data_IF_981371898531
#
_entry.id   IF_981371898531
#
_cell.length_a   1.000
_cell.length_b   1.000
_cell.length_c   1.000
_cell.angle_alpha   90.00
_cell.angle_beta   90.00
_cell.angle_gamma   90.00
#
_symmetry.space_group_name_H-M   'P 1'
#
loop_
_entity.id
_entity.type
_entity.pdbx_description
1 polymer ?
#
# COMPACT_ATOMS: atom_id res chain seq x y z
N UNK A 1 -25.47 33.87 -29.73
CA UNK A 1 -25.67 32.94 -30.26
C UNK A 1 -25.07 32.94 -32.44
N UNK A 2 -25.62 34.13 -32.71
CA UNK A 2 -25.19 35.09 -33.85
C UNK A 2 -23.66 35.62 -34.34
N UNK A 3 -23.12 35.60 -33.29
CA UNK A 3 -21.74 36.43 -33.81
C UNK A 3 -20.45 34.79 -33.80
N UNK A 4 -21.19 33.88 -33.05
CA UNK A 4 -19.93 32.71 -33.14
C UNK A 4 -20.25 32.19 -34.18
N UNK A 5 -21.24 32.18 -35.17
CA UNK A 5 -21.34 31.34 -36.48
C UNK A 5 -21.29 32.05 -37.46
N UNK A 6 -21.16 33.54 -37.40
CA UNK A 6 -20.87 34.92 -38.36
C UNK A 6 -18.97 34.37 -38.07
N UNK A 7 -18.09 34.35 -37.55
CA UNK A 7 -17.00 33.86 -37.23
C UNK A 7 -16.66 32.86 -37.82
N UNK A 8 -17.32 31.85 -37.79
CA UNK A 8 -16.88 30.28 -38.50
C UNK A 8 -17.15 30.34 -39.75
N UNK A 9 -17.97 30.87 -40.41
CA UNK A 9 -18.22 31.35 -41.43
C UNK A 9 -17.23 31.96 -42.21
N UNK A 10 -16.74 33.22 -42.02
CA UNK A 10 -15.70 34.40 -42.62
C UNK A 10 -14.36 33.21 -42.03
N UNK A 11 -13.98 32.42 -41.08
CA UNK A 11 -12.72 31.46 -41.64
C UNK A 11 -12.80 30.38 -42.61
N UNK A 12 -14.29 29.78 -42.50
CA UNK A 12 -14.43 28.79 -43.55
C UNK A 12 -14.25 29.44 -44.81
N UNK A 13 -14.60 30.26 -45.43
CA UNK A 13 -14.12 30.89 -46.58
C UNK A 13 -12.93 31.46 -46.67
N UNK A 14 -12.49 31.74 -46.25
CA UNK A 14 -10.85 32.12 -45.74
C UNK A 14 -9.88 31.04 -46.22
N UNK A 15 -10.20 29.80 -45.55
CA UNK A 15 -9.95 28.60 -46.05
C UNK A 15 -10.26 27.84 -47.21
N UNK A 16 -11.28 28.43 -48.08
CA UNK A 16 -11.77 27.65 -49.15
C UNK A 16 -10.45 28.45 -50.11
N UNK A 17 -10.81 29.77 -49.90
CA UNK A 17 -10.07 30.66 -50.75
C UNK A 17 -8.31 29.96 -50.86
N UNK A 18 -7.97 30.26 -50.06
CA UNK A 18 -6.76 29.37 -49.86
C UNK A 18 -6.41 28.48 -50.44
N UNK A 19 -7.25 27.62 -50.45
CA UNK A 19 -7.01 26.22 -50.69
C UNK A 19 -7.44 26.20 -52.10
N UNK A 20 -8.00 26.99 -53.08
CA UNK A 20 -8.44 27.29 -54.37
C UNK A 20 -7.10 27.93 -54.96
N UNK A 21 -6.74 29.44 -54.12
CA UNK A 21 -5.17 29.45 -54.47
C UNK A 21 -4.40 28.64 -54.31
N UNK A 22 -3.59 27.49 -53.51
CA UNK A 22 -3.11 26.53 -53.50
C UNK A 22 -3.49 25.83 -54.79
N UNK A 23 -4.45 25.05 -55.27
CA UNK A 23 -5.00 24.49 -56.59
C UNK A 23 -4.38 24.91 -58.29
N UNK A 24 -4.78 26.81 -57.75
CA UNK A 24 -4.49 27.27 -59.01
C UNK A 24 -2.89 27.40 -59.34
N UNK A 25 -2.67 27.53 -58.28
CA UNK A 25 -1.09 27.53 -58.45
C UNK A 25 -0.20 26.37 -58.70
N UNK A 26 -0.83 25.34 -58.58
CA UNK A 26 -0.38 23.67 -58.10
C UNK A 26 -0.90 23.60 -60.20
N UNK A 27 -1.51 23.90 -60.68
CA UNK A 27 -2.21 23.73 -61.81
C UNK A 27 -1.51 24.84 -62.97
N UNK A 28 -0.90 25.84 -62.72
CA UNK A 28 -0.11 26.25 -63.32
C UNK A 28 2.01 26.07 -63.45
N UNK A 29 1.94 25.32 -62.59
CA UNK A 29 3.20 25.19 -62.72
C UNK A 29 4.18 26.09 -61.80
N UNK A 30 3.36 26.61 -61.05
CA UNK A 30 4.27 27.76 -60.11
C UNK A 30 4.54 27.38 -58.77
N UNK A 31 5.93 26.76 -58.60
CA UNK A 31 5.94 25.77 -57.34
C UNK A 31 6.21 27.13 -56.25
N UNK A 32 6.58 28.06 -56.70
CA UNK A 32 7.24 28.84 -55.86
C UNK A 32 5.89 29.76 -55.29
N UNK A 33 4.63 30.16 -56.03
CA UNK A 33 3.67 30.36 -55.39
C UNK A 33 2.73 29.42 -54.51
N UNK A 34 2.98 28.29 -55.03
CA UNK A 34 2.14 26.98 -54.17
C UNK A 34 2.90 26.80 -53.05
N UNK A 35 4.40 27.28 -52.44
CA UNK A 35 5.43 26.60 -51.40
C UNK A 35 4.55 27.93 -50.73
N UNK A 36 4.59 29.35 -50.83
CA UNK A 36 3.92 30.34 -50.42
C UNK A 36 2.60 30.15 -49.57
N UNK A 37 1.67 29.56 -50.20
CA UNK A 37 0.62 29.55 -49.98
C UNK A 37 0.49 28.22 -48.62
N UNK A 38 1.32 27.44 -48.96
CA UNK A 38 1.57 26.03 -47.52
C UNK A 38 1.55 26.93 -47.00
N UNK A 39 3.06 27.48 -46.77
CA UNK A 39 3.97 28.68 -45.82
C UNK A 39 2.80 29.15 -45.13
N UNK A 40 1.74 30.22 -45.24
CA UNK A 40 0.50 30.48 -44.81
C UNK A 40 -0.37 30.00 -43.98
N UNK A 41 -0.89 28.62 -45.07
CA UNK A 41 -1.50 27.68 -44.48
C UNK A 41 -0.93 27.25 -42.78
N UNK A 42 0.52 27.00 -43.03
CA UNK A 42 1.65 26.39 -41.82
C UNK A 42 1.16 27.16 -41.18
N UNK A 43 1.63 28.41 -41.14
CA UNK A 43 1.95 29.83 -40.47
C UNK A 43 0.36 29.93 -38.97
N UNK A 44 -0.90 30.07 -40.13
CA UNK A 44 -1.99 30.20 -39.41
C UNK A 44 -2.16 28.95 -38.67
N UNK A 45 -1.91 27.62 -39.19
CA UNK A 45 -2.52 26.26 -38.60
C UNK A 45 -1.29 26.17 -37.00
N UNK A 46 0.05 26.52 -36.89
CA UNK A 46 1.04 27.22 -36.03
C UNK A 46 0.14 27.68 -35.00
N UNK A 47 0.15 28.71 -35.15
CA UNK A 47 -0.66 30.03 -34.65
C UNK A 47 -1.60 29.70 -33.76
N UNK A 48 -2.28 29.08 -34.18
CA UNK A 48 -3.82 28.36 -33.93
C UNK A 48 -3.40 27.33 -32.50
N UNK A 49 -2.62 26.10 -32.71
CA UNK A 49 -2.27 25.43 -32.34
C UNK A 49 -0.97 25.65 -30.93
N UNK A 50 -0.33 26.87 -31.20
CA UNK A 50 0.31 27.40 -30.15
C UNK A 50 -0.63 28.26 -29.03
N UNK A 51 -1.65 29.18 -29.39
CA UNK A 51 -3.02 29.71 -28.79
C UNK A 51 -3.73 28.84 -28.15
N UNK A 52 -3.93 27.71 -28.71
CA UNK A 52 -4.72 26.16 -28.12
C UNK A 52 -3.70 26.15 -26.87
N UNK A 53 -2.79 25.22 -27.29
CA UNK A 53 -1.66 25.05 -26.11
C UNK A 53 -1.38 26.14 -25.17
N UNK A 54 -1.74 27.50 -25.29
CA UNK A 54 -1.40 28.67 -24.80
C UNK A 54 -2.74 28.82 -23.85
N UNK A 55 -3.73 28.36 -23.84
CA UNK A 55 -5.19 28.31 -23.68
C UNK A 55 -5.14 27.07 -22.21
N UNK A 56 -4.87 25.49 -23.37
CA UNK A 56 -4.81 24.82 -22.31
C UNK A 56 -3.64 24.77 -21.32
N UNK A 57 -2.70 25.21 -21.29
CA UNK A 57 -1.29 26.09 -20.36
C UNK A 57 -2.29 26.56 -19.11
N UNK A 58 -2.78 27.78 -19.72
CA UNK A 58 -3.57 28.33 -18.27
C UNK A 58 -4.92 28.07 -17.99
N UNK A 59 -5.47 27.65 -18.47
CA UNK A 59 -6.32 26.53 -17.61
C UNK A 59 -5.78 25.50 -17.15
N UNK A 60 -5.09 24.83 -17.38
CA UNK A 60 -4.31 23.85 -16.26
C UNK A 60 -3.61 24.82 -15.27
N UNK A 61 -2.95 25.98 -15.15
CA UNK A 61 -2.94 26.90 -14.85
C UNK A 61 -3.56 27.82 -13.49
N UNK A 62 -4.45 28.48 -13.94
CA UNK A 62 -5.96 28.78 -13.42
C UNK A 62 -6.49 27.13 -12.69
N UNK A 63 -6.59 26.51 -13.40
CA UNK A 63 -6.98 25.27 -12.34
C UNK A 63 -5.97 24.93 -11.47
N UNK A 64 -4.76 24.93 -11.30
CA UNK A 64 -4.12 24.43 -10.51
C UNK A 64 -3.90 25.24 -9.42
N UNK A 65 -4.18 26.77 -9.78
CA UNK A 65 -3.69 27.69 -8.73
C UNK A 65 -5.15 27.73 -7.99
N UNK A 66 -5.96 27.75 -8.55
CA UNK A 66 -7.46 27.93 -8.08
C UNK A 66 -7.59 26.66 -7.19
N UNK A 67 -7.10 25.61 -7.16
CA UNK A 67 -6.43 24.34 -6.49
C UNK A 67 -5.66 24.51 -4.82
N UNK A 68 -4.81 24.97 -5.50
CA UNK A 68 -3.64 25.55 -4.48
C UNK A 68 -4.13 26.68 -3.62
N UNK A 69 -5.17 27.44 -3.80
CA UNK A 69 -5.69 28.02 -3.30
C UNK A 69 -7.02 27.09 -1.59
N UNK A 70 -7.05 25.93 -2.09
CA UNK A 70 -7.21 25.55 -1.17
C UNK A 70 -6.17 25.08 0.17
N UNK A 71 -6.34 25.94 0.95
CA UNK A 71 -5.62 26.19 2.18
C UNK A 71 -4.99 24.08 2.77
N UNK A 72 -6.49 22.83 2.58
CA UNK A 72 -6.12 21.83 2.88
C UNK A 72 -5.29 20.97 2.27
N UNK A 73 -4.60 21.29 1.39
CA UNK A 73 -4.11 20.48 0.55
C UNK A 73 -2.45 21.27 1.05
N UNK A 74 -2.14 22.08 0.92
CA UNK A 74 -1.11 23.02 1.57
C UNK A 74 -0.46 22.29 3.05
N UNK A 75 -2.07 21.99 3.59
CA UNK A 75 -1.99 21.71 5.38
C UNK A 75 -1.59 20.19 4.76
N UNK A 76 -1.96 19.49 4.23
CA UNK A 76 -1.87 18.03 4.24
C UNK A 76 -0.40 17.80 3.76
N UNK A 77 0.34 18.64 2.67
CA UNK A 77 1.55 18.31 2.30
C UNK A 77 2.48 18.91 2.54
N UNK A 78 2.38 19.64 3.62
CA UNK A 78 3.63 20.63 4.35
C UNK A 78 3.76 20.37 6.05
N UNK A 79 2.48 19.62 6.59
CA UNK A 79 2.55 19.31 7.42
C UNK A 79 2.35 18.11 8.09
N UNK A 80 0.86 17.42 7.36
CA UNK A 80 0.48 16.20 8.13
C UNK A 80 1.21 15.42 7.10
N UNK A 81 1.99 14.91 5.97
CA UNK A 81 2.34 13.72 5.32
C UNK A 81 3.58 13.69 5.79
N UNK A 82 4.57 14.95 6.23
CA UNK A 82 5.72 14.72 6.56
C UNK A 82 5.27 13.79 8.48
N UNK A 83 4.42 14.98 9.12
CA UNK A 83 4.49 14.11 10.26
C UNK A 83 4.03 12.44 10.35
N UNK A 84 3.26 12.34 9.45
CA UNK A 84 2.55 10.83 8.78
C UNK A 84 4.14 10.27 8.66
N UNK A 85 5.14 10.26 7.83
CA UNK A 85 6.27 9.72 7.52
C UNK A 85 7.03 9.63 9.26
N UNK A 86 6.90 10.64 9.97
CA UNK A 86 7.73 10.38 11.13
C UNK A 86 7.67 9.37 11.96
N UNK A 87 6.01 9.35 12.49
CA UNK A 87 5.11 8.31 12.73
C UNK A 87 5.12 7.03 12.28
N UNK A 88 5.35 6.79 11.27
CA UNK A 88 5.11 5.52 10.31
C UNK A 88 6.96 5.14 10.73
N UNK A 89 7.96 6.02 10.61
CA UNK A 89 9.08 5.62 10.89
C UNK A 89 9.30 5.11 12.32
N UNK A 90 8.31 5.90 13.34
CA UNK A 90 8.61 5.40 14.72
C UNK A 90 7.86 3.99 15.16
N UNK A 91 6.82 4.21 14.41
CA UNK A 91 6.26 2.81 14.34
C UNK A 91 7.10 1.54 13.95
N UNK A 92 7.72 1.59 12.45
CA UNK A 92 8.89 0.76 12.40
C UNK A 92 9.67 0.12 13.66
N UNK A 93 10.46 1.54 13.97
CA UNK A 93 11.07 1.04 15.14
C UNK A 93 10.84 0.60 16.38
N UNK A 94 9.67 0.61 16.56
CA UNK A 94 8.75 0.12 17.85
C UNK A 94 8.37 -1.36 17.50
N UNK A 95 8.11 -1.59 16.47
CA UNK A 95 7.63 -2.97 15.80
C UNK A 95 9.21 -4.22 15.90
N UNK A 96 10.17 -3.14 15.69
CA UNK A 96 11.49 -4.06 15.30
C UNK A 96 12.02 -4.48 16.70
N UNK A 97 11.81 -3.05 18.22
CA UNK A 97 12.91 -3.08 19.34
C UNK A 97 11.72 -4.49 20.21
N UNK A 98 9.99 -4.38 19.78
CA UNK A 98 10.08 -5.45 20.21
C UNK A 98 9.75 -7.12 20.07
N UNK A 99 10.21 -6.98 18.44
CA UNK A 99 10.49 -8.18 17.52
C UNK A 99 12.01 -8.93 18.52
N UNK A 100 12.80 -7.75 18.82
CA UNK A 100 13.61 -8.14 19.58
C UNK A 100 13.73 -8.52 21.10
N UNK A 101 13.03 -8.15 21.72
CA UNK A 101 12.95 -8.30 23.35
C UNK A 101 12.26 -9.56 22.92
N UNK A 102 11.06 -10.31 22.12
CA UNK A 102 10.17 -11.44 21.87
C UNK A 102 11.67 -12.14 21.76
N UNK A 103 12.21 -11.86 21.00
CA UNK A 103 13.39 -13.24 20.54
C UNK A 103 14.35 -13.48 21.76
N UNK A 104 15.16 -11.61 22.07
CA UNK A 104 16.18 -12.39 23.06
C UNK A 104 15.48 -13.08 24.76
N UNK A 105 14.33 -12.80 24.39
CA UNK A 105 13.38 -13.55 25.74
C UNK A 105 13.33 -14.75 25.68
N UNK A 106 12.77 -15.22 24.69
CA UNK A 106 12.84 -17.02 24.10
C UNK A 106 14.12 -17.54 23.71
N UNK A 107 15.31 -16.77 23.36
CA UNK A 107 16.76 -17.44 23.43
C UNK A 107 16.90 -17.51 24.76
N UNK A 108 15.97 -16.65 26.11
CA UNK A 108 16.64 -17.14 27.29
C UNK A 108 16.56 -17.79 27.93
N UNK A 109 14.71 -18.40 27.57
CA UNK A 109 13.72 -18.94 28.10
C UNK A 109 13.93 -20.99 27.55
N UNK A 110 14.31 -20.92 26.25
CA UNK A 110 14.78 -22.05 25.72
C UNK A 110 14.99 -23.06 26.45
N UNK A 111 16.60 -22.60 26.64
CA UNK A 111 17.69 -23.41 27.18
C UNK A 111 17.09 -23.79 28.77
N UNK A 112 16.48 -22.96 29.58
CA UNK A 112 15.88 -23.15 30.61
C UNK A 112 14.80 -24.63 30.92
N UNK A 113 13.63 -24.17 29.72
CA UNK A 113 12.89 -25.30 29.21
C UNK A 113 13.67 -26.88 29.00
N UNK A 114 14.31 -26.96 28.23
CA UNK A 114 15.23 -28.21 27.93
C UNK A 114 16.25 -28.61 29.40
N UNK A 115 16.74 -27.72 29.88
CA UNK A 115 17.04 -28.37 31.35
C UNK A 115 16.60 -28.96 32.17
N UNK A 116 15.58 -27.95 32.22
CA UNK A 116 13.90 -28.78 33.35
C UNK A 116 13.33 -29.86 32.45
N UNK A 117 13.30 -30.12 31.08
CA UNK A 117 12.55 -31.29 30.52
C UNK A 117 14.01 -32.17 31.17
N UNK A 118 15.33 -32.09 30.50
CA UNK A 118 16.16 -33.39 30.82
C UNK A 118 16.13 -34.08 32.30
N UNK A 119 16.48 -33.23 33.46
CA UNK A 119 16.04 -32.82 34.60
C UNK A 119 14.69 -33.85 35.12
N UNK A 120 13.51 -33.43 34.60
CA UNK A 120 11.95 -34.08 34.90
C UNK A 120 12.23 -35.40 34.24
N UNK A 121 13.09 -36.16 33.21
CA UNK A 121 13.06 -37.07 32.51
C UNK A 121 13.91 -37.95 33.29
N UNK A 122 15.00 -37.51 33.81
CA UNK A 122 15.96 -38.03 34.60
C UNK A 122 15.50 -38.57 35.99
N UNK A 123 14.53 -37.15 36.47
CA UNK A 123 13.91 -37.96 37.95
C UNK A 123 12.89 -39.06 37.68
N UNK A 124 11.72 -38.60 36.86
CA UNK A 124 11.35 -39.36 36.38
C UNK A 124 11.28 -41.05 36.09
N UNK A 125 12.44 -41.33 35.26
CA UNK A 125 12.81 -42.70 35.22
C UNK A 125 13.27 -43.46 36.40
N UNK A 126 14.14 -42.35 37.06
CA UNK A 126 14.17 -42.91 38.58
C UNK A 126 13.52 -43.10 39.78
N UNK A 127 12.39 -42.12 39.36
CA UNK A 127 10.87 -42.66 40.09
C UNK A 127 10.39 -44.05 39.67
N UNK A 128 10.70 -44.40 38.64
CA UNK A 128 9.73 -45.76 38.33
C UNK A 128 11.00 -46.20 38.65
N UNK A 129 12.02 -46.67 38.63
CA UNK A 129 13.08 -47.59 38.97
C UNK A 129 12.59 -47.70 40.83
N UNK A 130 12.58 -46.85 41.62
CA UNK A 130 12.24 -46.73 42.66
C UNK A 130 11.06 -47.62 42.96
N UNK A 131 9.64 -46.95 42.59
CA UNK A 131 8.19 -47.82 42.23
C UNK A 131 8.45 -49.33 41.97
N UNK A 132 9.75 -49.73 41.30
CA UNK A 132 10.04 -51.11 40.61
C UNK A 132 10.48 -52.04 41.83
N UNK A 133 11.24 -51.55 42.94
CA UNK A 133 11.91 -51.84 43.98
C UNK A 133 13.64 -51.93 43.59
N UNK A 134 13.98 -51.46 42.19
CA UNK A 134 15.13 -51.71 41.87
C UNK A 134 16.09 -51.01 42.25
N UNK A 135 15.93 -50.14 43.33
CA UNK A 135 16.59 -49.05 44.02
C UNK A 135 17.19 -49.32 45.36
N UNK A 136 18.51 -49.35 45.61
CA UNK A 136 19.02 -49.15 46.40
C UNK A 136 18.97 -48.45 47.77
N UNK A 137 18.77 -48.61 49.25
CA UNK A 137 18.86 -47.55 49.78
C UNK A 137 19.20 -46.53 49.68
N UNK A 138 20.95 -46.52 49.41
CA UNK A 138 22.63 -45.66 49.01
C UNK A 138 21.45 -44.64 48.08
N UNK A 139 20.91 -45.09 47.08
CA UNK A 139 20.62 -44.54 45.93
C UNK A 139 19.05 -43.87 46.04
N UNK A 140 18.60 -44.27 47.28
CA UNK A 140 17.12 -43.55 47.26
C UNK A 140 18.05 -42.30 48.24
N UNK A 141 18.44 -42.35 48.92
CA UNK A 141 18.92 -41.19 49.99
C UNK A 141 19.52 -40.03 49.08
N UNK A 142 20.22 -40.72 48.25
CA UNK A 142 20.71 -39.95 46.91
C UNK A 142 19.56 -39.07 45.81
N UNK A 143 18.80 -39.80 45.77
CA UNK A 143 17.20 -39.87 44.88
C UNK A 143 16.59 -38.44 45.63
N UNK A 144 16.18 -38.74 47.10
CA UNK A 144 15.70 -38.07 47.69
C UNK A 144 16.42 -36.31 47.81
N UNK A 145 17.61 -36.39 48.06
CA UNK A 145 18.36 -35.07 47.46
C UNK A 145 18.23 -34.67 46.10
N UNK A 146 18.07 -35.40 45.14
CA UNK A 146 17.68 -35.01 44.17
C UNK A 146 16.77 -33.88 43.48
N UNK A 147 15.84 -34.58 44.00
CA UNK A 147 14.24 -34.30 44.20
C UNK A 147 13.89 -33.18 44.76
N UNK A 148 14.91 -32.97 45.80
CA UNK A 148 15.00 -31.39 46.88
C UNK A 148 15.13 -30.39 45.75
N UNK A 149 16.55 -30.24 45.95
CA UNK A 149 17.42 -29.61 44.91
C UNK A 149 16.43 -29.12 43.24
N UNK A 150 16.21 -30.44 42.72
CA UNK A 150 14.95 -30.18 41.43
C UNK A 150 13.80 -29.23 41.90
N UNK A 151 13.20 -29.34 43.23
CA UNK A 151 12.06 -28.73 43.42
C UNK A 151 12.17 -27.19 43.41
N UNK A 152 13.60 -27.04 44.40
CA UNK A 152 13.85 -25.41 44.71
C UNK A 152 14.43 -24.84 43.17
N UNK A 153 15.38 -25.44 42.54
CA UNK A 153 15.81 -25.15 41.03
C UNK A 153 14.77 -24.75 40.08
N UNK A 154 13.20 -25.80 40.25
CA UNK A 154 11.57 -25.35 39.57
C UNK A 154 11.31 -24.37 40.27
N UNK A 155 11.13 -23.85 40.92
CA UNK A 155 10.50 -22.84 41.71
C UNK A 155 11.06 -21.29 41.37
N UNK A 156 12.38 -21.38 40.96
CA UNK A 156 13.17 -20.57 40.76
C UNK A 156 12.73 -19.88 38.92
N UNK A 157 13.29 -21.37 38.52
CA UNK A 157 13.12 -21.79 36.80
C UNK A 157 11.57 -21.01 36.44
N UNK A 158 10.66 -21.36 37.04
CA UNK A 158 9.14 -20.81 37.09
C UNK A 158 9.15 -19.36 36.90
N UNK A 159 9.75 -18.78 38.27
CA UNK A 159 9.89 -17.36 38.44
C UNK A 159 10.67 -16.39 37.49
N UNK A 160 11.66 -17.37 36.62
CA UNK A 160 12.54 -16.54 35.44
C UNK A 160 11.82 -16.38 34.48
N UNK A 161 10.80 -17.12 34.04
CA UNK A 161 9.85 -17.62 32.88
C UNK A 161 9.62 -17.29 32.78
N UNK A 162 8.11 -16.84 34.38
CA UNK A 162 7.12 -15.95 34.21
C UNK A 162 8.17 -14.43 34.11
N UNK A 163 8.82 -14.13 34.80
CA UNK A 163 9.63 -12.35 34.97
C UNK A 163 9.99 -12.17 32.72
N UNK A 164 10.52 -13.25 32.18
CA UNK A 164 10.92 -13.36 30.90
C UNK A 164 9.01 -13.26 29.81
N UNK A 165 8.48 -14.32 30.47
CA UNK A 165 7.32 -12.98 29.84
C UNK A 165 6.33 -12.40 30.01
N UNK A 166 6.27 -11.56 31.08
CA UNK A 166 6.08 -10.39 31.16
C UNK A 166 6.82 -9.83 30.59
N UNK A 167 8.23 -9.70 30.40
CA UNK A 167 9.25 -8.67 29.89
C UNK A 167 8.47 -8.47 28.02
N UNK A 168 7.97 -9.83 27.55
CA UNK A 168 7.32 -9.77 26.40
C UNK A 168 5.82 -9.19 26.45
N UNK A 169 5.13 -9.41 27.36
CA UNK A 169 3.98 -8.72 27.19
C UNK A 169 4.23 -7.17 27.46
N UNK A 170 5.30 -6.34 28.48
CA UNK A 170 5.28 -5.24 28.61
C UNK A 170 6.09 -4.53 26.98
N UNK A 171 7.19 -5.61 26.39
CA UNK A 171 7.24 -4.99 25.02
C UNK A 171 6.45 -4.98 24.25
N UNK A 172 5.13 -5.67 24.04
CA UNK A 172 4.21 -5.89 23.35
C UNK A 172 2.94 -4.88 23.43
N UNK A 173 2.67 -4.14 24.38
CA UNK A 173 1.67 -2.92 24.69
C UNK A 173 1.99 -2.07 23.87
N UNK A 174 3.05 -1.80 23.16
CA UNK A 174 3.33 -0.92 21.97
C UNK A 174 2.08 -1.06 20.60
N UNK A 175 1.40 -2.03 20.72
CA UNK A 175 0.67 -2.60 19.57
C UNK A 175 -0.70 -1.51 19.12
N UNK A 176 -1.62 -1.29 20.56
CA UNK A 176 -2.50 0.20 20.59
C UNK A 176 -1.72 1.38 20.03
N UNK A 177 -0.44 1.99 20.03
CA UNK A 177 -0.20 2.99 19.32
C UNK A 177 0.38 3.01 17.99
N UNK A 178 0.90 2.22 17.67
CA UNK A 178 1.40 1.43 16.11
C UNK A 178 -0.15 1.24 15.60
N UNK A 179 -1.25 0.39 16.23
CA UNK A 179 -2.67 0.57 15.42
C UNK A 179 -3.06 2.04 15.31
N UNK A 180 -3.17 2.92 16.25
CA UNK A 180 -3.71 4.02 16.33
C UNK A 180 -3.16 5.05 15.17
N UNK A 181 -1.78 4.60 15.29
CA UNK A 181 -0.45 5.96 14.73
C UNK A 181 -1.09 5.21 12.58
N UNK A 182 -0.81 3.80 12.75
CA UNK A 182 -1.37 3.71 10.92
C UNK A 182 -2.73 3.95 10.35
N UNK A 183 -3.47 3.34 11.30
CA UNK A 183 -5.22 4.00 11.12
C UNK A 183 -5.06 5.56 10.54
N UNK A 184 -4.61 6.47 11.52
CA UNK A 184 -4.52 7.85 11.48
C UNK A 184 -3.72 8.03 9.79
N UNK A 185 -2.56 6.98 9.73
CA UNK A 185 -1.89 7.47 8.36
C UNK A 185 -2.59 6.99 7.03
N UNK A 186 -3.63 6.12 7.51
CA UNK A 186 -4.43 5.34 6.14
C UNK A 186 -5.35 6.72 5.76
N UNK A 187 -6.46 7.07 7.12
CA UNK A 187 -7.30 8.49 6.81
C UNK A 187 -6.43 9.29 6.00
N UNK A 188 -4.85 9.57 6.44
CA UNK A 188 -5.00 10.80 6.29
C UNK A 188 -4.55 10.30 4.04
N UNK A 189 -4.31 8.94 4.17
CA UNK A 189 -3.83 9.05 2.27
C UNK A 189 -5.22 8.47 1.58
N UNK A 190 -6.07 8.55 2.51
CA UNK A 190 -7.52 8.90 2.09
C UNK A 190 -7.86 9.59 1.75
N UNK A 191 -7.48 10.82 2.40
CA UNK A 191 -8.04 12.12 2.23
C UNK A 191 -7.34 13.13 1.04
N UNK A 192 -5.55 12.57 1.28
CA UNK A 192 -4.89 13.05 -0.59
C UNK A 192 -5.19 12.36 -1.70
N UNK A 193 -5.67 10.94 -1.41
CA UNK A 193 -6.63 10.35 -3.00
C UNK A 193 -7.95 11.52 -3.16
N UNK A 194 -8.77 11.13 -2.06
CA UNK A 194 -10.18 12.61 -2.47
C UNK A 194 -9.73 13.66 -3.07
N UNK A 195 -8.70 14.50 -2.41
CA UNK A 195 -8.39 15.55 -2.86
C UNK A 195 -8.00 15.53 -4.34
N UNK A 196 -6.76 14.33 -4.70
CA UNK A 196 -6.31 13.85 -6.04
C UNK A 196 -7.55 13.97 -7.35
N UNK A 197 -8.70 13.36 -6.69
CA UNK A 197 -10.46 12.80 -7.72
C UNK A 197 -10.95 13.87 -7.88
N UNK A 198 -10.82 14.57 -6.80
CA UNK A 198 -11.68 16.30 -7.01
C UNK A 198 -10.80 16.93 -7.55
N UNK A 199 -9.27 17.01 -8.04
CA UNK A 199 -8.61 18.08 -8.74
C UNK A 199 -9.03 17.70 -10.30
N UNK A 200 -8.83 16.28 -10.16
CA UNK A 200 -8.98 15.83 -11.71
C UNK A 200 -10.58 16.04 -12.43
N UNK A 201 -11.43 16.02 -11.49
CA UNK A 201 -13.05 16.17 -11.72
C UNK A 201 -13.00 17.93 -11.74
N UNK A 202 -12.46 18.74 -11.16
CA UNK A 202 -12.43 20.58 -11.52
C UNK A 202 -11.66 20.48 -12.75
N UNK A 203 -10.70 19.59 -13.10
CA UNK A 203 -9.80 19.67 -14.89
C UNK A 203 -10.58 19.32 -15.18
N UNK A 204 -11.60 17.93 -15.56
CA UNK A 204 -12.13 17.54 -16.51
C UNK A 204 -13.33 18.65 -16.99
N UNK A 205 -13.83 19.48 -15.92
CA UNK A 205 -14.67 20.58 -15.59
C UNK A 205 -14.43 21.81 -16.76
N UNK A 206 -13.36 22.34 -16.41
CA UNK A 206 -12.70 23.52 -16.81
C UNK A 206 -12.12 23.43 -18.23
N UNK A 207 -11.62 22.43 -18.67
CA UNK A 207 -11.15 22.25 -20.54
C UNK A 207 -12.14 22.19 -21.32
N UNK A 208 -13.89 22.28 -21.11
CA UNK A 208 -14.13 22.19 -22.41
C UNK A 208 -14.58 21.21 -23.08
N UNK A 209 -13.71 19.63 -22.44
CA UNK A 209 -14.09 18.87 -23.17
C UNK A 209 -15.43 18.40 -22.70
N UNK A 210 -16.21 18.09 -23.72
CA UNK A 210 -17.76 17.55 -23.15
C UNK A 210 -16.99 16.34 -22.32
N UNK A 211 -17.75 15.94 -20.86
CA UNK A 211 -17.57 15.09 -20.03
C UNK A 211 -17.72 13.46 -20.87
N UNK A 212 -16.38 13.25 -21.43
CA UNK A 212 -16.36 11.43 -21.72
C UNK A 212 -17.32 11.03 -20.49
N UNK A 213 -18.53 10.62 -21.13
CA UNK A 213 -19.27 10.23 -20.61
C UNK A 213 -18.30 8.60 -20.77
N UNK A 214 -17.87 7.88 -19.70
CA UNK A 214 -17.32 6.43 -19.32
C UNK A 214 -18.30 5.90 -19.14
N UNK A 215 -19.00 6.04 -20.62
CA UNK A 215 -19.64 4.48 -20.45
C UNK A 215 -19.06 3.03 -20.20
N UNK A 216 -19.39 2.46 -19.18
CA UNK A 216 -19.07 1.29 -18.59
C UNK A 216 -18.94 0.33 -19.30
N UNK A 217 -17.91 0.29 -20.41
CA UNK A 217 -17.31 -1.13 -21.24
C UNK A 217 -16.52 -1.53 -20.20
N UNK A 218 -16.83 -3.04 -19.55
CA UNK A 218 -16.49 -4.26 -18.51
C UNK A 218 -15.04 -4.60 -19.62
N UNK A 219 -14.51 -5.05 -18.65
CA UNK A 219 -13.12 -6.32 -19.08
C UNK A 219 -12.34 -5.49 -20.42
N UNK A 220 -11.05 -5.39 -19.63
CA UNK A 220 -9.77 -6.47 -19.48
C UNK A 220 -8.42 -6.23 -18.96
N UNK A 221 -8.42 -6.60 -17.80
CA UNK A 221 -7.18 -6.98 -17.07
C UNK A 221 -6.05 -7.08 -18.44
N UNK A 222 -4.42 -6.85 -18.43
CA UNK A 222 -3.84 -7.43 -17.18
C UNK A 222 -2.47 -6.75 -17.24
N UNK A 223 -1.73 -6.52 -16.39
CA UNK A 223 0.05 -5.99 -15.95
C UNK A 223 0.00 -4.52 -15.26
N UNK A 224 -0.60 -5.28 -14.26
CA UNK A 224 0.40 -4.12 -12.90
C UNK A 224 1.49 -5.27 -12.42
N UNK A 225 1.95 -4.29 -11.90
CA UNK A 225 3.59 -4.81 -11.34
C UNK A 225 3.50 -4.99 -10.51
N UNK A 226 2.95 -6.35 -9.69
CA UNK A 226 3.01 -6.93 -8.17
C UNK A 226 4.25 -5.97 -7.38
N UNK A 227 4.11 -5.29 -6.33
CA UNK A 227 4.88 -5.66 -5.01
C UNK A 227 4.44 -6.64 -4.45
N UNK A 228 5.49 -7.63 -4.20
CA UNK A 228 4.92 -8.92 -3.35
C UNK A 228 4.72 -9.02 -2.06
N UNK A 229 4.00 -8.30 -1.20
CA UNK A 229 4.21 -8.24 0.40
C UNK A 229 2.62 -9.39 0.65
N UNK A 230 2.79 -9.58 1.91
CA UNK A 230 2.11 -10.69 2.08
C UNK A 230 0.97 -10.85 1.83
N UNK A 231 -0.06 -11.50 1.56
CA UNK A 231 -1.27 -11.77 1.09
C UNK A 231 -2.24 -11.74 2.25
N UNK A 232 -3.16 -10.46 2.48
CA UNK A 232 -3.55 -9.59 3.16
C UNK A 232 -5.27 -10.64 2.68
N UNK A 233 -6.14 -11.29 3.76
CA UNK A 233 -7.16 -12.15 3.82
C UNK A 233 -8.40 -11.21 3.28
N UNK A 234 -8.52 -10.22 3.61
CA UNK A 234 -9.46 -9.12 3.21
C UNK A 234 -9.54 -8.62 1.99
N UNK A 235 -8.68 -8.04 1.30
CA UNK A 235 -8.15 -7.52 0.13
C UNK A 235 -8.45 -7.99 -1.36
N UNK A 236 -7.72 -9.47 -0.94
CA UNK A 236 -7.83 -10.23 -2.55
C UNK A 236 -8.65 -11.07 -2.72
N UNK A 237 -10.16 -10.54 -2.38
CA UNK A 237 -11.01 -11.71 -2.76
C UNK A 237 -11.43 -11.83 -3.84
N UNK A 238 -10.58 -12.43 -4.76
CA UNK A 238 -10.70 -13.24 -6.15
C UNK A 238 -10.42 -14.61 -6.00
N UNK A 239 -11.22 -15.16 -5.19
CA UNK A 239 -10.96 -17.05 -5.17
C UNK A 239 -10.45 -17.08 -3.78
N UNK A 240 -10.63 -16.70 -2.61
CA UNK A 240 -9.84 -17.25 -1.40
C UNK A 240 -11.50 -17.89 -0.86
N UNK A 241 -11.16 -18.60 -0.62
CA UNK A 241 -12.54 -20.16 0.00
C UNK A 241 -12.61 -19.79 1.59
N UNK A 242 -13.54 -18.62 1.64
CA UNK A 242 -13.20 -18.67 3.19
C UNK A 242 -14.87 -19.55 4.15
N UNK A 243 -15.09 -20.47 3.83
CA UNK A 243 -15.82 -21.34 4.56
C UNK A 243 -15.22 -22.96 4.86
N UNK A 244 -15.27 -23.65 6.23
CA UNK A 244 -14.73 -24.73 6.33
C UNK A 244 -15.91 -25.74 5.60
N UNK A 245 -16.79 -25.48 5.31
CA UNK A 245 -17.84 -26.46 4.93
C UNK A 245 -17.35 -26.34 3.40
N UNK A 246 -16.36 -25.34 2.56
CA UNK A 246 -16.14 -25.37 0.86
C UNK A 246 -14.63 -26.33 0.94
N UNK A 247 -14.00 -26.18 2.15
CA UNK A 247 -13.17 -27.19 2.29
C UNK A 247 -12.87 -28.64 2.13
N UNK A 248 -14.00 -29.33 2.88
CA UNK A 248 -14.73 -30.46 3.19
C UNK A 248 -15.69 -30.85 2.11
N UNK A 249 -16.36 -29.78 1.07
CA UNK A 249 -16.46 -30.47 -0.30
C UNK A 249 -15.72 -30.45 -1.43
N UNK A 250 -14.52 -29.80 -1.27
CA UNK A 250 -13.59 -29.83 -1.71
C UNK A 250 -12.39 -31.05 -1.98
N UNK A 251 -12.55 -31.96 -0.80
CA UNK A 251 -11.79 -33.05 0.00
C UNK A 251 -12.71 -34.11 -0.80
N UNK A 252 -14.36 -34.05 -0.31
CA UNK A 252 -15.21 -34.92 -0.63
C UNK A 252 -15.32 -35.44 -2.14
N UNK A 253 -15.08 -34.28 -3.20
CA UNK A 253 -14.89 -33.93 -4.45
C UNK A 253 -13.82 -34.74 -5.03
N UNK A 254 -12.26 -34.86 -4.09
CA UNK A 254 -11.27 -35.65 -4.69
C UNK A 254 -11.10 -36.81 -4.56
N UNK A 255 -11.98 -37.38 -3.91
CA UNK A 255 -11.96 -39.01 -3.47
C UNK A 255 -10.95 -39.55 -2.57
N UNK A 256 -11.41 -38.73 -1.16
CA UNK A 256 -10.52 -39.59 0.14
C UNK A 256 -11.87 -40.14 0.79
#
# INVERSE_FOLDING_TARGET
>A
MTEAVEKLDASLEARLARANALVAALEQGDEDEADRVLDEIGRVRQSMLFQEIGRLTRQLHDALTGFMLDDRLADLTEREMPDARERLKYVITLTEQAANTTLNVVEQVLPMVDDLSARTSSLSQRWRRLLQREMSFEEFREFSRDISTFLDELDSGLSQVQGQLNEVLMAQSFQDLTGQIIRRVIDLVQEVENSLVELIRFAARQGGGQAVKTEKKAEQADKKIEAQGPVVPEVDQSGAVTSQDEVDDLLSSLGF
#
